data_IF_124820904871
#
_entry.id   IF_124820904871
#
_cell.length_a   1.000
_cell.length_b   1.000
_cell.length_c   1.000
_cell.angle_alpha   90.00
_cell.angle_beta   90.00
_cell.angle_gamma   90.00
#
_symmetry.space_group_name_H-M   'P 1'
#
loop_
_entity.id
_entity.type
_entity.pdbx_description
1 polymer ?
#
# COMPACT_ATOMS: atom_id res chain seq x y z
N UNK A 1 2.02 11.13 12.30
CA UNK A 1 0.45 11.49 12.32
C UNK A 1 0.22 13.21 13.26
N UNK A 2 -0.56 13.62 12.30
CA UNK A 2 -0.82 14.62 13.36
C UNK A 2 -1.97 14.98 14.96
N UNK A 3 -1.41 14.40 14.96
CA UNK A 3 -2.33 14.23 16.74
C UNK A 3 -1.30 14.82 17.63
N UNK A 4 -1.93 14.73 19.01
CA UNK A 4 -0.86 14.97 20.42
C UNK A 4 0.32 14.11 20.58
N UNK A 5 1.46 15.14 20.21
CA UNK A 5 3.05 14.60 20.65
C UNK A 5 3.15 13.41 21.67
N UNK A 6 2.48 13.63 22.78
CA UNK A 6 2.27 13.04 23.89
C UNK A 6 2.08 10.99 23.42
N UNK A 7 1.29 11.09 22.20
CA UNK A 7 1.17 10.04 21.85
C UNK A 7 2.72 9.01 21.32
N UNK A 8 3.08 10.05 20.80
CA UNK A 8 4.53 9.73 20.37
C UNK A 8 5.84 9.16 21.62
N UNK A 9 5.40 10.23 22.36
CA UNK A 9 6.58 10.09 23.36
C UNK A 9 6.59 8.60 24.01
N UNK A 10 4.93 8.57 24.69
CA UNK A 10 4.42 7.52 25.46
C UNK A 10 4.64 6.40 25.11
N UNK A 11 3.72 6.46 24.12
CA UNK A 11 3.80 4.86 23.27
C UNK A 11 4.44 4.72 22.28
N UNK A 12 5.20 5.86 21.52
CA UNK A 12 5.99 5.69 20.10
C UNK A 12 5.18 5.16 18.89
N UNK A 13 4.00 6.07 19.42
CA UNK A 13 3.02 6.41 17.77
C UNK A 13 3.12 6.86 16.58
N UNK A 14 4.03 6.53 15.83
CA UNK A 14 4.45 6.96 14.14
C UNK A 14 4.46 6.37 12.89
N UNK A 15 4.60 6.88 12.15
CA UNK A 15 4.66 5.85 10.78
C UNK A 15 6.26 5.02 10.72
N UNK A 16 5.89 3.54 10.68
CA UNK A 16 7.48 3.32 10.70
C UNK A 16 7.33 2.72 9.34
N UNK A 17 6.56 2.15 8.47
CA UNK A 17 6.65 1.52 7.94
C UNK A 17 6.78 0.00 7.47
N UNK A 18 6.90 -0.55 5.93
CA UNK A 18 6.87 -1.58 6.23
C UNK A 18 8.24 -2.01 4.69
N UNK A 19 8.41 -3.51 4.44
CA UNK A 19 9.28 -3.90 3.15
C UNK A 19 10.71 -3.16 2.79
N UNK A 20 11.21 -2.60 3.67
CA UNK A 20 12.06 -1.74 3.85
C UNK A 20 13.23 -2.09 3.26
N UNK A 21 13.53 -3.82 3.72
CA UNK A 21 14.83 -4.45 2.54
C UNK A 21 14.66 -5.05 1.28
N UNK A 22 13.24 -4.82 0.95
CA UNK A 22 12.82 -4.47 -0.47
C UNK A 22 13.24 -3.50 -1.75
N UNK A 23 12.76 -2.28 -0.64
CA UNK A 23 13.19 -1.15 -1.03
C UNK A 23 14.56 -0.70 -1.08
N UNK A 24 15.52 -1.37 -0.15
CA UNK A 24 16.88 -1.42 -0.22
C UNK A 24 17.42 -2.05 -1.49
N UNK A 25 16.96 -3.23 -1.83
CA UNK A 25 17.42 -4.20 -2.59
C UNK A 25 17.19 -3.11 -3.87
N UNK A 26 15.75 -2.49 -4.42
CA UNK A 26 15.31 -2.40 -5.51
C UNK A 26 16.28 -0.97 -5.70
N UNK A 27 16.59 -0.20 -4.97
CA UNK A 27 17.51 1.02 -4.87
C UNK A 27 19.20 0.60 -5.44
N UNK A 28 19.72 -0.31 -4.75
CA UNK A 28 20.91 -1.27 -5.21
C UNK A 28 20.56 -1.35 -6.62
N UNK A 29 19.53 -1.96 -7.09
CA UNK A 29 19.57 -2.23 -8.59
C UNK A 29 19.31 -1.34 -9.48
N UNK A 30 18.65 -0.22 -9.13
CA UNK A 30 18.26 1.21 -9.61
C UNK A 30 19.37 2.27 -10.36
N UNK A 31 20.72 1.81 -8.97
CA UNK A 31 22.11 2.80 -9.18
C UNK A 31 22.79 2.03 -10.36
N UNK A 32 22.83 0.52 -10.83
CA UNK A 32 23.20 -0.44 -11.54
C UNK A 32 22.49 0.08 -12.61
N UNK A 33 20.73 0.23 -12.64
CA UNK A 33 20.34 0.30 -14.31
C UNK A 33 20.15 1.79 -14.50
N UNK A 34 20.33 2.44 -13.96
CA UNK A 34 20.62 3.67 -14.24
C UNK A 34 22.32 4.99 -13.92
N UNK A 35 22.73 4.46 -14.32
CA UNK A 35 24.01 4.47 -13.71
C UNK A 35 24.44 5.54 -12.98
N UNK A 36 23.56 5.74 -11.77
CA UNK A 36 23.76 7.01 -11.15
C UNK A 36 24.18 6.41 -9.75
N UNK A 37 24.82 7.04 -8.77
CA UNK A 37 25.03 7.36 -7.46
C UNK A 37 23.34 7.32 -6.77
N UNK A 38 23.42 6.09 -5.63
CA UNK A 38 21.86 6.02 -5.06
C UNK A 38 21.55 7.75 -4.39
N UNK A 39 22.42 8.61 -3.98
CA UNK A 39 22.33 9.81 -3.58
C UNK A 39 21.52 10.82 -4.53
N UNK A 40 21.65 10.57 -5.38
CA UNK A 40 20.94 11.05 -6.84
C UNK A 40 19.95 10.30 -7.50
N UNK A 41 19.11 9.63 -6.81
CA UNK A 41 18.38 8.70 -7.16
C UNK A 41 16.48 8.89 -6.26
N UNK A 42 15.81 9.87 -7.10
CA UNK A 42 14.42 10.26 -6.32
C UNK A 42 13.77 8.40 -7.40
N UNK A 43 13.10 7.77 -6.40
CA UNK A 43 12.31 6.89 -7.11
C UNK A 43 10.35 6.38 -6.29
N UNK A 44 10.05 6.08 -6.77
CA UNK A 44 8.49 5.44 -5.99
C UNK A 44 9.10 3.81 -6.08
N UNK A 45 8.85 3.78 -4.88
CA UNK A 45 8.82 1.90 -5.22
C UNK A 45 7.67 1.51 -4.86
N UNK A 46 6.92 0.18 -5.93
CA UNK A 46 5.25 -0.34 -5.14
C UNK A 46 6.24 -1.34 -5.09
N UNK A 47 5.85 -2.09 -4.13
CA UNK A 47 6.22 -3.79 -3.57
C UNK A 47 4.62 -4.61 -3.46
N UNK A 48 4.49 -4.99 -4.28
CA UNK A 48 2.90 -5.58 -4.40
C UNK A 48 2.90 -6.84 -4.34
N UNK A 49 2.22 -7.82 -2.88
CA UNK A 49 2.19 -9.36 -2.85
C UNK A 49 0.98 -9.13 -2.05
N UNK A 50 0.80 -9.98 -1.46
CA UNK A 50 -0.11 -10.54 -0.69
C UNK A 50 -0.57 -8.90 0.83
N UNK A 51 0.86 -8.68 0.95
CA UNK A 51 0.51 -7.18 1.35
C UNK A 51 1.28 -6.28 0.48
N UNK A 52 0.79 -5.02 0.89
CA UNK A 52 1.33 -3.96 -0.35
C UNK A 52 1.82 -2.77 0.07
N UNK A 53 2.72 -2.23 -0.45
CA UNK A 53 3.14 -0.87 0.15
C UNK A 53 3.84 0.01 -0.96
N UNK A 54 3.92 1.08 -1.04
CA UNK A 54 4.62 2.17 -2.03
C UNK A 54 5.45 2.90 -0.59
N UNK A 55 6.93 3.25 -1.67
CA UNK A 55 7.93 4.13 -0.97
C UNK A 55 8.56 4.95 -2.00
N UNK A 56 8.16 6.80 -0.68
CA UNK A 56 8.86 7.53 -2.21
C UNK A 56 10.39 7.46 -1.12
N UNK A 57 11.04 7.16 -2.20
CA UNK A 57 12.91 7.47 -2.24
C UNK A 57 13.29 9.15 -2.78
N UNK A 58 14.11 9.67 -1.90
CA UNK A 58 14.64 11.07 -2.09
C UNK A 58 15.55 10.64 -1.88
N UNK A 59 16.90 11.07 -2.81
CA UNK A 59 18.14 11.04 -2.77
C UNK A 59 19.05 10.05 -2.15
N UNK A 60 18.29 8.70 -2.39
CA UNK A 60 18.80 7.45 -1.76
C UNK A 60 18.12 7.15 -0.72
N UNK A 61 17.29 7.90 0.23
CA UNK A 61 16.98 7.59 1.71
C UNK A 61 15.44 7.79 1.38
N UNK A 62 14.65 6.30 2.11
CA UNK A 62 13.30 6.69 2.54
C UNK A 62 13.06 7.70 3.16
N UNK A 63 11.72 8.52 2.57
CA UNK A 63 11.29 9.93 2.53
C UNK A 63 9.95 9.77 3.14
N UNK A 64 9.12 9.03 2.69
CA UNK A 64 8.13 8.39 2.73
C UNK A 64 7.43 7.18 2.43
N UNK A 65 6.66 6.68 2.97
CA UNK A 65 5.79 5.09 2.96
C UNK A 65 4.44 5.17 3.22
N UNK A 66 3.39 4.17 2.50
CA UNK A 66 2.44 4.15 2.83
C UNK A 66 1.71 3.39 3.71
N UNK A 67 2.67 2.55 4.40
CA UNK A 67 2.36 1.80 5.84
C UNK A 67 2.95 2.17 7.20
N UNK A 68 1.77 2.71 7.88
CA UNK A 68 1.73 3.49 8.87
C UNK A 68 2.56 2.78 10.15
N UNK A 69 1.85 3.26 11.41
CA UNK A 69 2.15 2.25 12.81
C UNK A 69 2.24 1.05 12.69
N UNK A 70 1.52 0.34 11.75
CA UNK A 70 1.14 -1.21 11.61
C UNK A 70 1.61 -1.29 10.32
N UNK A 71 1.54 -2.81 9.42
CA UNK A 71 1.37 -2.96 8.37
C UNK A 71 0.09 -2.87 7.48
N UNK A 72 -1.24 -1.91 7.90
CA UNK A 72 -2.60 -1.77 7.76
C UNK A 72 -2.89 -1.36 6.54
N UNK A 73 -2.51 0.18 7.40
CA UNK A 73 -2.33 1.29 6.58
C UNK A 73 -1.38 1.34 5.21
N UNK A 74 -2.20 2.14 4.04
CA UNK A 74 -2.09 2.13 2.96
C UNK A 74 -2.83 1.79 1.83
N UNK A 75 -2.19 0.73 0.91
CA UNK A 75 -2.79 -0.03 -0.21
C UNK A 75 -3.89 -1.13 0.08
N UNK A 76 -4.43 -1.41 -0.36
CA UNK A 76 -5.75 -2.13 -0.49
C UNK A 76 -5.33 -3.54 -0.73
N UNK A 77 -4.98 -4.50 0.24
CA UNK A 77 -4.43 -5.47 0.06
C UNK A 77 -5.43 -7.18 -0.03
N UNK A 78 -4.97 -7.95 0.35
CA UNK A 78 -5.28 -9.30 0.03
C UNK A 78 -6.59 -9.64 1.16
N UNK A 79 -6.34 -8.97 2.53
CA UNK A 79 -6.95 -9.12 3.47
C UNK A 79 -7.81 -8.37 4.38
N UNK A 80 -6.53 -6.72 4.17
CA UNK A 80 -6.61 -5.78 5.01
C UNK A 80 -6.91 -4.37 4.01
N UNK A 81 -7.73 -3.83 4.32
CA UNK A 81 -8.90 -2.59 4.46
C UNK A 81 -7.25 -1.54 3.76
N UNK A 82 -6.42 -1.69 3.93
CA UNK A 82 -5.84 0.18 3.87
C UNK A 82 -6.13 1.26 4.23
N UNK A 83 -6.10 2.34 3.85
CA UNK A 83 -6.44 3.29 4.41
C UNK A 83 -8.18 3.54 4.51
N UNK A 84 -8.26 4.05 5.57
CA UNK A 84 -10.11 3.63 6.22
C UNK A 84 -10.15 5.54 6.94
N UNK A 85 -11.04 6.33 7.48
CA UNK A 85 -11.34 6.97 7.85
C UNK A 85 -11.57 6.40 9.72
N UNK A 86 -10.72 6.66 10.10
CA UNK A 86 -11.07 6.26 11.63
C UNK A 86 -12.29 6.56 11.77
N UNK A 87 -13.54 7.49 11.80
CA UNK A 87 -14.66 8.09 12.05
C UNK A 87 -15.62 6.50 12.02
N UNK A 88 -15.36 6.40 10.67
CA UNK A 88 -16.01 5.08 9.94
C UNK A 88 -15.50 3.77 10.71
N UNK A 89 -14.48 3.50 11.38
CA UNK A 89 -13.90 2.43 11.92
C UNK A 89 -14.41 2.24 13.67
N UNK A 90 -14.43 3.70 14.24
CA UNK A 90 -15.38 3.91 15.65
C UNK A 90 -17.02 3.40 15.39
N UNK A 91 -17.78 3.80 14.12
CA UNK A 91 -19.01 4.01 13.79
C UNK A 91 -19.00 2.33 13.99
N UNK A 92 -18.52 1.80 12.79
CA UNK A 92 -18.81 -0.18 13.30
C UNK A 92 -18.49 -0.82 14.19
N UNK A 93 -17.76 -0.01 15.27
CA UNK A 93 -17.99 -0.69 16.18
C UNK A 93 -18.87 -0.54 17.42
N UNK A 94 -19.17 0.47 17.47
CA UNK A 94 -20.36 1.37 17.87
C UNK A 94 -21.79 0.08 17.41
N UNK A 95 -21.85 0.13 16.24
CA UNK A 95 -23.04 -0.66 15.22
C UNK A 95 -23.33 -2.36 15.09
N UNK A 96 -22.22 -2.50 15.51
CA UNK A 96 -21.57 -3.86 15.74
C UNK A 96 -21.51 -4.79 17.57
N UNK A 97 -20.99 -3.74 17.90
CA UNK A 97 -20.68 -4.06 19.30
C UNK A 97 -19.38 -4.69 19.63
N UNK A 98 -18.40 -4.22 18.75
CA UNK A 98 -17.10 -4.63 18.65
C UNK A 98 -16.27 -4.55 19.48
N UNK A 99 -15.42 -5.27 20.39
CA UNK A 99 -13.68 -4.57 20.84
C UNK A 99 -12.91 -4.40 19.94
N UNK A 100 -12.21 -3.56 20.32
CA UNK A 100 -10.66 -2.98 19.61
C UNK A 100 -10.17 -4.64 19.10
N UNK A 101 -10.15 -5.69 19.60
CA UNK A 101 -9.54 -6.68 19.32
C UNK A 101 -10.53 -7.49 17.82
N UNK A 102 -11.39 -7.38 18.24
CA UNK A 102 -12.40 -7.80 17.08
C UNK A 102 -12.14 -6.66 15.39
N UNK A 103 -12.15 -5.80 16.22
CA UNK A 103 -12.46 -4.74 14.87
C UNK A 103 -10.73 -4.29 13.72
N UNK A 104 -9.94 -4.59 14.91
CA UNK A 104 -8.23 -4.96 14.40
C UNK A 104 -8.25 -6.19 13.47
N UNK A 105 -8.79 -7.72 13.90
CA UNK A 105 -9.22 -8.74 13.00
C UNK A 105 -9.69 -8.40 11.85
N UNK A 106 -10.99 -8.22 12.12
CA UNK A 106 -12.05 -7.28 10.75
C UNK A 106 -11.00 -6.82 9.75
N UNK A 107 -9.97 -5.45 9.86
CA UNK A 107 -9.31 -4.61 9.11
C UNK A 107 -7.82 -5.54 8.74
N UNK A 108 -7.69 -6.24 9.29
CA UNK A 108 -6.59 -7.14 8.73
C UNK A 108 -7.00 -8.61 7.88
N UNK A 109 -7.78 -9.39 8.47
CA UNK A 109 -7.88 -10.61 8.15
C UNK A 109 -9.47 -10.52 7.19
N UNK A 110 -10.45 -9.45 6.93
CA UNK A 110 -11.79 -10.24 6.97
C UNK A 110 -12.36 -8.80 5.66
N UNK A 111 -11.28 -7.67 5.31
CA UNK A 111 -11.41 -7.02 4.98
C UNK A 111 -10.12 -6.63 3.24
N UNK A 112 -9.63 -5.59 2.73
CA UNK A 112 -9.11 -5.85 1.44
C UNK A 112 -10.00 -6.45 -0.04
N UNK A 113 -9.63 -6.82 -0.94
CA UNK A 113 -10.04 -8.11 -1.57
C UNK A 113 -10.66 -8.64 -1.24
N UNK A 114 -10.69 -9.44 -0.10
CA UNK A 114 -11.19 -10.85 0.70
C UNK A 114 -12.57 -10.09 0.70
N UNK A 115 -12.86 -9.13 1.58
CA UNK A 115 -13.83 -8.41 1.81
C UNK A 115 -14.77 -7.48 0.88
N UNK A 116 -14.12 -7.04 0.02
CA UNK A 116 -14.42 -6.21 -1.51
C UNK A 116 -15.33 -7.78 -2.59
N UNK A 117 -15.10 -8.63 -2.40
CA UNK A 117 -15.66 -9.67 -3.23
C UNK A 117 -15.43 -10.84 -2.91
N UNK A 118 -15.09 -11.74 -1.82
CA UNK A 118 -14.85 -12.58 -1.65
C UNK A 118 -13.63 -13.68 -2.24
N UNK A 119 -12.76 -12.83 -2.71
CA UNK A 119 -11.53 -13.66 -3.39
C UNK A 119 -10.64 -12.58 -3.01
N UNK A 120 -9.51 -12.98 -2.15
CA UNK A 120 -8.43 -12.82 -1.82
C UNK A 120 -7.16 -13.11 -2.67
N UNK A 121 -6.64 -13.92 -3.60
CA UNK A 121 -5.82 -14.33 -4.74
C UNK A 121 -6.24 -13.17 -5.90
N UNK A 122 -4.70 -12.64 -6.37
CA UNK A 122 -4.74 -11.89 -7.54
C UNK A 122 -4.82 -11.98 -8.80
N UNK A 123 -4.45 -13.67 -8.65
CA UNK A 123 -4.56 -14.21 -10.34
C UNK A 123 -6.27 -14.67 -10.50
N UNK A 124 -7.08 -14.89 -9.22
CA UNK A 124 -8.43 -15.35 -9.29
C UNK A 124 -9.10 -14.50 -9.61
N UNK A 125 -8.78 -13.15 -8.47
CA UNK A 125 -9.17 -11.76 -8.91
C UNK A 125 -9.76 -11.05 -10.35
N UNK A 126 -8.05 -11.34 -10.98
CA UNK A 126 -8.12 -11.35 -12.22
C UNK A 126 -9.02 -12.11 -13.27
N UNK A 127 -9.14 -13.31 -13.13
CA UNK A 127 -9.74 -14.26 -13.86
C UNK A 127 -10.89 -13.72 -14.10
N UNK A 128 -11.79 -13.59 -12.69
CA UNK A 128 -13.24 -13.39 -11.96
C UNK A 128 -13.73 -12.16 -12.69
N UNK A 129 -13.00 -11.15 -12.62
CA UNK A 129 -13.39 -9.83 -13.47
C UNK A 129 -13.18 -9.93 -15.51
N UNK A 130 -12.04 -10.77 -15.76
CA UNK A 130 -12.06 -10.92 -16.98
C UNK A 130 -13.52 -11.90 -17.90
N UNK A 131 -14.32 -12.62 -16.84
CA UNK A 131 -15.36 -12.95 -16.88
C UNK A 131 -16.62 -12.73 -16.55
N UNK A 132 -16.73 -11.02 -16.51
CA UNK A 132 -17.63 -10.18 -16.40
C UNK A 132 -17.54 -9.95 -15.02
N UNK A 133 -17.49 -10.42 -13.86
CA UNK A 133 -17.74 -10.28 -12.78
C UNK A 133 -17.95 -8.70 -12.01
N UNK A 134 -18.81 -7.75 -11.66
CA UNK A 134 -18.99 -6.47 -11.57
C UNK A 134 -18.33 -6.48 -10.27
N UNK A 135 -18.37 -7.24 -9.28
CA UNK A 135 -17.67 -6.84 -7.68
C UNK A 135 -16.16 -7.01 -8.06
N UNK A 136 -15.77 -8.26 -9.05
CA UNK A 136 -14.36 -8.19 -9.43
C UNK A 136 -13.51 -7.07 -9.76
N UNK A 137 -14.57 -6.90 -10.70
CA UNK A 137 -13.85 -5.33 -11.73
C UNK A 137 -13.63 -4.24 -11.01
N UNK A 138 -14.94 -3.91 -9.71
CA UNK A 138 -14.76 -2.89 -9.10
C UNK A 138 -13.72 -2.81 -7.81
N UNK A 139 -13.40 -3.94 -7.52
CA UNK A 139 -12.16 -4.11 -6.26
C UNK A 139 -11.01 -3.85 -7.22
N UNK A 140 -10.79 -4.43 -8.14
CA UNK A 140 -9.18 -4.29 -8.83
C UNK A 140 -9.39 -2.35 -9.61
N UNK A 141 -10.47 -2.00 -9.70
CA UNK A 141 -10.74 -0.25 -9.78
C UNK A 141 -10.20 0.95 -8.31
N UNK A 142 -10.45 0.17 -7.59
CA UNK A 142 -10.48 0.68 -6.34
C UNK A 142 -9.09 0.19 -5.77
N UNK A 143 -8.50 -1.09 -6.05
CA UNK A 143 -7.22 -0.96 -6.01
C UNK A 143 -5.83 -0.49 -6.46
N UNK A 144 -6.86 0.11 -7.99
CA UNK A 144 -5.81 0.46 -8.92
C UNK A 144 -5.60 1.99 -8.38
N UNK A 145 -6.67 2.71 -7.95
CA UNK A 145 -6.91 3.96 -7.69
C UNK A 145 -6.44 4.72 -6.58
N UNK A 146 -6.29 3.69 -5.46
CA UNK A 146 -5.85 3.56 -4.27
C UNK A 146 -3.89 3.42 -4.40
N UNK A 147 -3.54 2.81 -5.43
CA UNK A 147 -2.38 2.96 -6.00
C UNK A 147 -1.61 4.25 -6.54
N UNK A 148 -2.14 4.72 -7.57
CA UNK A 148 -2.46 6.13 -7.87
C UNK A 148 -2.35 7.05 -7.09
N UNK A 149 -3.05 6.76 -6.62
CA UNK A 149 -2.95 8.31 -5.39
C UNK A 149 -2.12 8.22 -4.48
N UNK A 150 -1.07 6.99 -4.11
CA UNK A 150 -0.22 7.26 -3.43
C UNK A 150 0.92 7.94 -4.53
N UNK A 151 0.97 6.87 -6.06
CA UNK A 151 2.08 7.52 -6.79
C UNK A 151 1.75 8.86 -6.63
N UNK A 152 0.86 9.45 -7.46
CA UNK A 152 0.73 11.32 -7.35
C UNK A 152 0.90 11.78 -6.37
N UNK A 153 0.94 11.16 -5.01
CA UNK A 153 1.32 12.19 -3.86
C UNK A 153 2.88 12.15 -3.83
N UNK A 154 3.32 11.16 -3.79
CA UNK A 154 4.57 10.87 -3.94
C UNK A 154 5.63 11.39 -5.20
N UNK A 155 4.99 11.54 -6.17
CA UNK A 155 5.49 12.24 -7.38
C UNK A 155 5.23 13.70 -6.91
N UNK A 156 4.46 14.17 -6.61
CA UNK A 156 4.45 16.13 -6.00
C UNK A 156 5.22 15.92 -4.58
N UNK A 157 5.57 15.19 -3.76
CA UNK A 157 6.62 14.97 -2.29
C UNK A 157 8.10 15.00 -3.41
N UNK A 158 7.98 14.28 -4.08
CA UNK A 158 9.81 14.41 -4.29
C UNK A 158 10.28 15.17 -5.69
N UNK A 159 9.41 15.53 -6.57
CA UNK A 159 8.98 17.11 -7.37
C UNK A 159 9.64 16.52 -8.55
N UNK A 160 11.32 15.42 -8.56
CA UNK A 160 11.54 14.48 -9.71
C UNK A 160 11.52 13.21 -8.84
N UNK A 161 11.42 12.17 -9.84
CA UNK A 161 11.37 11.25 -10.14
C UNK A 161 11.83 10.34 -11.51
N UNK A 162 13.51 9.67 -11.06
CA UNK A 162 13.77 8.88 -12.06
C UNK A 162 13.03 7.49 -12.29
N UNK A 163 12.33 6.92 -11.71
CA UNK A 163 11.97 5.55 -11.98
C UNK A 163 10.66 5.18 -10.81
N UNK A 164 9.77 4.61 -11.62
CA UNK A 164 8.56 4.46 -10.88
C UNK A 164 8.66 3.01 -10.87
N UNK A 165 9.25 2.22 -10.05
CA UNK A 165 9.28 0.56 -9.99
C UNK A 165 8.44 -0.29 -9.49
N UNK A 166 7.56 -1.27 -9.83
CA UNK A 166 7.01 -2.00 -9.58
C UNK A 166 7.49 -3.89 -9.27
N UNK A 167 7.32 -3.69 -8.27
CA UNK A 167 7.81 -5.42 -7.35
C UNK A 167 7.35 -5.97 -6.29
N UNK A 168 7.55 -7.61 -6.00
CA UNK A 168 6.81 -8.50 -5.32
C UNK A 168 6.05 -9.13 -6.25
N UNK A 169 5.28 -10.40 -6.36
CA UNK A 169 5.01 -11.19 -6.83
C UNK A 169 4.08 -10.52 -7.85
N UNK A 170 3.05 -9.83 -7.45
CA UNK A 170 1.74 -9.63 -7.79
C UNK A 170 2.54 -8.26 -8.92
N UNK A 171 3.48 -7.43 -8.23
CA UNK A 171 3.89 -5.70 -8.94
C UNK A 171 5.01 -6.54 -10.18
N UNK A 172 5.55 -7.62 -10.19
CA UNK A 172 6.40 -8.22 -11.39
C UNK A 172 5.60 -9.22 -12.44
N UNK A 173 4.78 -9.86 -12.10
CA UNK A 173 3.86 -10.45 -12.61
C UNK A 173 2.35 -10.04 -13.52
N UNK A 174 2.09 -8.91 -13.06
CA UNK A 174 0.87 -8.70 -13.71
C UNK A 174 0.51 -7.05 -14.49
N UNK A 175 0.93 -7.59 -15.69
CA UNK A 175 1.47 -6.38 -16.39
C UNK A 175 -0.01 -5.63 -16.43
N UNK A 176 -1.23 -6.16 -16.45
CA UNK A 176 -2.54 -5.96 -16.41
C UNK A 176 -3.09 -4.75 -15.27
N UNK A 177 -2.28 -5.44 -13.92
CA UNK A 177 -2.69 -4.11 -13.18
C UNK A 177 -1.78 -3.02 -12.62
N UNK A 178 -0.53 -3.00 -13.68
CA UNK A 178 0.30 -1.84 -13.90
C UNK A 178 0.01 -0.76 -14.63
N UNK A 179 -0.45 -1.50 -15.36
CA UNK A 179 -1.79 -0.86 -16.35
C UNK A 179 -2.75 0.42 -15.87
N UNK A 180 -3.12 -0.68 -14.67
CA UNK A 180 -4.33 0.62 -14.18
C UNK A 180 -4.00 1.06 -13.71
N UNK A 181 -2.86 1.71 -12.99
CA UNK A 181 -1.65 2.04 -12.12
C UNK A 181 -1.65 3.23 -12.88
#
# INVERSE_FOLDING_TARGET
>A
YAINEKYYKDYKIRRYGAHGTSYKYILSRLEELLGKKKEDINAIVCHMGGGASACAIKNGKSYDTSMGFTPLEGFVMETRSGDIDPAAVLRIMEKENLTPEQMNHILNKESGRLGLCGIGDQRQLIQTAKSGDQRAILTRKIQAMRTKKYIGAYMAELNRVDAIVFTGGNGENNACERTLC
#
